data_IF_622415627470
#
_entry.id   IF_622415627470
#
_cell.length_a   1.000
_cell.length_b   1.000
_cell.length_c   1.000
_cell.angle_alpha   90.00
_cell.angle_beta   90.00
_cell.angle_gamma   90.00
#
_symmetry.space_group_name_H-M   'P 1'
#
loop_
_entity.id
_entity.type
_entity.pdbx_description
1 polymer ?
#
# COMPACT_ATOMS: atom_id res chain seq x y z
N UNK A 1 -23.38 14.91 -5.34
CA UNK A 1 -23.55 13.77 -6.43
C UNK A 1 -22.49 12.40 -6.18
N UNK A 2 -23.05 11.53 -5.46
CA UNK A 2 -22.16 9.96 -4.54
C UNK A 2 -21.76 9.87 -5.89
N UNK A 3 -20.48 10.35 -6.24
CA UNK A 3 -19.39 9.57 -6.99
C UNK A 3 -19.16 8.49 -7.09
N UNK A 4 -19.43 7.21 -8.43
CA UNK A 4 -19.64 6.11 -8.14
C UNK A 4 -18.47 5.62 -8.23
N UNK A 5 -17.80 4.96 -7.34
CA UNK A 5 -16.59 4.60 -6.87
C UNK A 5 -15.42 3.55 -7.90
N UNK A 6 -14.54 4.62 -8.21
CA UNK A 6 -14.43 3.33 -9.89
C UNK A 6 -13.50 2.26 -9.52
N UNK A 7 -13.42 1.11 -9.45
CA UNK A 7 -12.37 0.44 -9.58
C UNK A 7 -11.54 0.26 -9.88
N UNK A 8 -10.07 0.47 -9.25
CA UNK A 8 -8.44 0.26 -9.88
C UNK A 8 -8.03 -1.00 -9.25
N UNK A 9 -7.57 -2.07 -9.63
CA UNK A 9 -6.75 -2.98 -9.51
C UNK A 9 -5.64 -3.45 -10.47
N UNK A 10 -4.47 -3.34 -9.55
CA UNK A 10 -3.39 -4.04 -10.23
C UNK A 10 -3.11 -5.85 -10.11
N UNK A 11 -3.64 -6.60 -10.92
CA UNK A 11 -3.36 -7.82 -10.90
C UNK A 11 -1.83 -8.45 -11.07
N UNK A 12 -1.26 -9.50 -10.80
CA UNK A 12 -0.11 -10.00 -11.45
C UNK A 12 -0.04 -11.48 -11.44
N UNK A 13 0.73 -12.16 -12.28
CA UNK A 13 0.85 -13.64 -12.65
C UNK A 13 2.07 -14.10 -13.24
N UNK A 14 3.22 -15.21 -12.75
CA UNK A 14 4.03 -15.60 -13.39
C UNK A 14 5.44 -15.07 -13.48
N UNK A 15 5.61 -14.17 -12.24
CA UNK A 15 6.43 -13.58 -11.92
C UNK A 15 7.67 -14.52 -12.49
N UNK A 16 8.51 -14.28 -13.63
CA UNK A 16 10.23 -14.88 -13.86
C UNK A 16 10.79 -13.84 -13.98
N UNK A 17 12.36 -14.35 -13.84
CA UNK A 17 13.78 -14.02 -14.27
C UNK A 17 13.60 -14.46 -16.13
N UNK A 18 14.30 -13.92 -16.75
CA UNK A 18 14.46 -13.82 -18.58
C UNK A 18 14.81 -15.45 -19.34
N UNK A 19 15.60 -16.43 -18.05
CA UNK A 19 15.31 -17.66 -18.34
C UNK A 19 14.76 -18.57 -17.54
N UNK A 20 13.31 -18.46 -17.03
CA UNK A 20 12.56 -18.82 -16.27
C UNK A 20 13.14 -19.71 -14.97
N UNK A 21 14.11 -18.95 -14.71
CA UNK A 21 14.96 -20.02 -12.99
C UNK A 21 14.38 -19.33 -11.97
N UNK A 22 14.09 -20.04 -11.12
CA UNK A 22 13.72 -19.58 -9.61
C UNK A 22 13.96 -17.94 -9.08
N UNK A 23 15.69 -18.39 -9.86
CA UNK A 23 17.04 -17.40 -8.75
C UNK A 23 17.80 -17.06 -9.82
N UNK A 24 17.99 -15.99 -10.46
CA UNK A 24 18.75 -15.25 -11.51
C UNK A 24 19.47 -14.08 -10.81
N UNK A 25 20.39 -14.80 -10.29
CA UNK A 25 21.37 -12.89 -9.55
C UNK A 25 21.84 -12.31 -10.40
N UNK A 26 22.35 -12.86 -12.06
CA UNK A 26 22.51 -11.86 -13.17
C UNK A 26 21.18 -11.35 -13.70
N UNK A 27 20.35 -12.05 -13.82
CA UNK A 27 19.48 -10.38 -14.66
C UNK A 27 18.37 -9.95 -13.45
N UNK A 28 18.63 -8.54 -13.65
CA UNK A 28 18.43 -7.31 -13.02
C UNK A 28 17.28 -7.05 -12.98
N UNK A 29 16.21 -7.15 -14.21
CA UNK A 29 14.87 -6.74 -14.55
C UNK A 29 13.56 -8.03 -14.38
N UNK A 30 13.08 -7.87 -13.68
CA UNK A 30 11.75 -8.94 -13.00
C UNK A 30 10.79 -8.85 -14.69
N UNK A 31 10.43 -9.47 -15.19
CA UNK A 31 9.54 -10.02 -16.08
C UNK A 31 7.70 -10.77 -15.40
N UNK A 32 6.84 -10.58 -15.97
CA UNK A 32 5.43 -11.23 -15.82
C UNK A 32 4.23 -10.47 -16.54
N UNK A 33 2.95 -11.24 -16.50
CA UNK A 33 2.07 -10.49 -16.48
C UNK A 33 1.19 -10.00 -15.29
N UNK A 34 1.04 -8.52 -16.27
CA UNK A 34 0.57 -7.61 -15.63
C UNK A 34 -0.70 -6.90 -15.72
N UNK A 35 -1.71 -7.19 -14.96
CA UNK A 35 -3.02 -6.88 -15.58
C UNK A 35 -3.67 -5.79 -14.83
N UNK A 36 -4.03 -4.26 -15.08
CA UNK A 36 -4.52 -3.02 -14.47
C UNK A 36 -5.46 -2.96 -15.18
N UNK A 37 -6.48 -2.98 -14.30
CA UNK A 37 -8.63 -3.18 -14.30
C UNK A 37 -8.51 -1.44 -13.83
N UNK A 38 -9.20 -1.04 -14.81
CA UNK A 38 -9.81 0.55 -14.32
C UNK A 38 -10.77 0.60 -15.01
N UNK A 39 -11.78 0.81 -13.32
CA UNK A 39 -13.57 0.87 -14.27
C UNK A 39 -14.22 -0.60 -14.81
N UNK A 40 -13.93 -0.58 -16.33
CA UNK A 40 -14.53 -1.76 -16.81
C UNK A 40 -13.26 -2.02 -17.93
N UNK A 41 -12.28 -1.20 -18.30
CA UNK A 41 -11.52 -0.93 -18.55
C UNK A 41 -10.43 -2.58 -18.16
N UNK A 42 -9.84 -3.56 -18.97
CA UNK A 42 -8.63 -4.18 -18.71
C UNK A 42 -7.63 -4.25 -19.35
N UNK A 43 -6.54 -3.92 -18.91
CA UNK A 43 -5.46 -3.71 -20.17
C UNK A 43 -4.36 -4.88 -19.24
N UNK A 44 -3.86 -5.52 -20.33
CA UNK A 44 -3.31 -6.82 -20.02
C UNK A 44 -2.14 -7.17 -20.38
N UNK A 45 -0.57 -7.11 -20.12
CA UNK A 45 0.54 -7.42 -20.90
C UNK A 45 1.31 -7.93 -20.00
N UNK A 46 2.18 -9.07 -20.94
CA UNK A 46 3.58 -9.47 -20.41
C UNK A 46 4.51 -8.43 -20.92
N UNK A 47 5.07 -7.90 -19.74
CA UNK A 47 6.07 -6.73 -19.39
C UNK A 47 7.42 -7.22 -18.38
N UNK A 48 8.06 -5.97 -18.73
CA UNK A 48 9.33 -5.90 -17.08
C UNK A 48 8.47 -4.90 -16.48
N UNK A 49 7.89 -6.30 -15.53
CA UNK A 49 7.67 -5.79 -14.36
C UNK A 49 7.96 -4.79 -13.52
N UNK A 50 9.34 -4.65 -13.19
CA UNK A 50 9.81 -4.12 -12.28
C UNK A 50 9.85 -2.82 -12.64
N UNK A 51 10.03 -2.22 -14.11
CA UNK A 51 9.91 -0.92 -14.73
C UNK A 51 8.63 -0.49 -14.74
N UNK A 52 7.39 -1.25 -15.10
CA UNK A 52 6.31 -0.85 -15.13
C UNK A 52 6.23 -0.47 -13.60
N UNK A 53 6.32 -1.31 -12.28
CA UNK A 53 6.17 -0.88 -11.08
C UNK A 53 6.70 0.70 -10.82
N UNK A 54 8.30 0.80 -11.29
CA UNK A 54 8.88 1.88 -10.90
C UNK A 54 8.08 3.03 -11.77
N UNK A 55 7.71 2.82 -12.59
CA UNK A 55 6.65 3.68 -13.46
C UNK A 55 5.45 4.53 -12.90
N UNK A 56 4.54 3.50 -12.27
CA UNK A 56 3.58 3.14 -11.45
C UNK A 56 4.26 4.52 -10.08
N UNK A 57 4.96 3.99 -9.30
CA UNK A 57 5.10 4.63 -8.18
C UNK A 57 5.61 5.99 -8.53
N UNK A 58 6.49 6.78 -9.73
CA UNK A 58 6.26 7.87 -9.99
C UNK A 58 4.86 9.03 -10.22
N UNK A 59 4.20 7.41 -10.25
CA UNK A 59 2.76 8.26 -11.14
C UNK A 59 1.84 8.75 -9.45
N UNK A 60 2.32 8.63 -8.45
CA UNK A 60 1.84 8.55 -6.89
C UNK A 60 2.20 9.94 -6.60
N UNK A 61 3.18 10.52 -7.02
CA UNK A 61 3.64 12.12 -6.92
C UNK A 61 3.20 12.97 -7.59
N UNK A 62 3.58 12.04 -9.11
CA UNK A 62 3.45 13.64 -10.83
C UNK A 62 2.78 12.68 -11.95
N UNK A 63 1.86 13.74 -12.53
CA UNK A 63 1.23 13.13 -13.92
C UNK A 63 2.19 12.47 -14.63
N UNK A 64 1.54 12.04 -15.26
CA UNK A 64 2.03 10.89 -16.58
C UNK A 64 0.74 11.17 -17.75
N UNK A 65 2.08 11.37 -18.82
CA UNK A 65 1.70 11.53 -19.87
C UNK A 65 1.82 10.34 -21.22
N UNK A 66 0.75 10.10 -22.11
CA UNK A 66 1.18 9.12 -22.83
C UNK A 66 1.93 8.77 -23.80
N UNK A 67 2.85 8.09 -23.97
CA UNK A 67 4.27 8.34 -24.55
C UNK A 67 4.88 6.80 -24.89
N UNK A 68 5.65 6.68 -26.37
CA UNK A 68 6.03 5.81 -26.58
C UNK A 68 7.59 4.75 -25.87
N UNK A 69 7.99 5.23 -24.91
CA UNK A 69 9.08 4.77 -24.43
C UNK A 69 8.99 5.01 -22.45
N UNK A 70 7.80 5.58 -22.19
CA UNK A 70 8.21 5.00 -20.68
C UNK A 70 6.50 4.99 -20.22
N UNK A 71 6.32 3.89 -20.84
CA UNK A 71 4.87 3.19 -21.06
C UNK A 71 4.44 2.71 -19.43
N UNK A 72 3.30 2.62 -18.82
CA UNK A 72 3.02 2.00 -18.10
C UNK A 72 3.40 0.52 -17.80
N UNK A 73 3.21 -0.41 -19.01
CA UNK A 73 3.48 -1.44 -19.31
C UNK A 73 4.64 -2.13 -20.18
N UNK A 74 5.84 -1.66 -20.08
CA UNK A 74 6.75 -1.33 -20.84
C UNK A 74 6.68 -2.80 -21.15
N UNK A 75 7.34 -3.27 -22.58
CA UNK A 75 7.65 -4.52 -23.34
C UNK A 75 8.64 -4.79 -22.62
N UNK A 76 10.05 -4.09 -22.45
CA UNK A 76 11.33 -4.29 -21.63
C UNK A 76 11.94 -2.83 -21.59
N UNK A 77 12.83 -3.36 -19.94
CA UNK A 77 13.46 -2.24 -19.69
C UNK A 77 14.74 -2.41 -20.35
N UNK A 78 14.98 -2.53 -21.86
CA UNK A 78 16.28 -2.65 -22.15
C UNK A 78 17.80 -1.91 -21.95
N UNK A 79 17.59 -0.41 -21.82
CA UNK A 79 18.82 0.24 -20.66
C UNK A 79 18.08 1.11 -19.39
N UNK A 80 19.12 0.79 -18.61
CA UNK A 80 19.05 2.26 -17.12
C UNK A 80 19.87 3.09 -17.52
N UNK A 81 19.58 4.26 -17.43
CA UNK A 81 20.67 5.43 -17.40
C UNK A 81 20.63 5.77 -15.91
N UNK A 82 21.45 6.35 -15.21
CA UNK A 82 21.37 6.79 -14.04
C UNK A 82 21.55 8.63 -14.18
N UNK A 83 21.19 8.92 -13.45
CA UNK A 83 21.40 10.51 -13.35
C UNK A 83 22.93 10.39 -12.19
N UNK A 84 23.81 11.51 -12.47
CA UNK A 84 24.74 12.17 -11.82
C UNK A 84 25.44 11.95 -10.47
N UNK A 85 24.37 12.26 -9.56
CA UNK A 85 23.87 11.82 -8.11
C UNK A 85 23.27 10.33 -7.62
N UNK A 86 22.54 9.56 -8.88
CA UNK A 86 22.15 8.68 -8.76
C UNK A 86 20.74 8.24 -7.70
N UNK A 87 20.12 9.24 -8.33
CA UNK A 87 18.94 9.45 -7.35
C UNK A 87 17.97 9.24 -8.20
N UNK A 88 17.53 8.91 -9.32
CA UNK A 88 16.88 8.85 -10.80
C UNK A 88 17.78 8.10 -11.74
N UNK A 89 16.35 7.07 -12.42
CA UNK A 89 16.96 6.23 -13.63
C UNK A 89 16.22 6.71 -14.71
N UNK A 90 16.83 6.78 -15.90
CA UNK A 90 16.51 6.51 -16.99
C UNK A 90 15.98 5.27 -17.59
N UNK A 91 14.47 4.94 -17.63
CA UNK A 91 14.67 3.58 -18.51
C UNK A 91 14.39 3.39 -19.60
N UNK A 92 14.81 2.98 -20.61
CA UNK A 92 14.81 3.13 -22.08
C UNK A 92 14.03 1.61 -22.57
N UNK A 93 12.99 1.44 -23.42
CA UNK A 93 12.17 0.15 -23.83
C UNK A 93 11.96 0.23 -25.16
N UNK A 94 11.53 -0.99 -25.75
CA UNK A 94 10.90 -0.68 -27.19
C UNK A 94 9.98 -0.02 -26.91
N UNK A 95 9.02 0.43 -28.08
CA UNK A 95 8.29 1.51 -28.67
C UNK A 95 6.54 0.29 -28.16
N UNK A 96 6.87 -1.01 -28.32
CA UNK A 96 6.11 -1.42 -27.57
C UNK A 96 5.39 -1.69 -26.42
N UNK A 97 4.17 -1.74 -25.66
CA UNK A 97 3.87 -1.64 -24.73
C UNK A 97 1.93 -1.19 -24.60
N UNK A 98 1.69 -1.05 -22.92
CA UNK A 98 0.44 -0.70 -23.07
C UNK A 98 0.70 1.10 -22.17
N UNK A 99 0.11 1.93 -22.62
CA UNK A 99 0.42 2.83 -21.54
C UNK A 99 -1.11 3.69 -21.44
N UNK A 100 -1.48 4.16 -20.15
CA UNK A 100 -2.54 5.11 -19.64
C UNK A 100 -1.82 6.64 -19.09
N UNK A 101 -2.19 7.74 -19.35
CA UNK A 101 -1.83 8.72 -18.75
C UNK A 101 -2.84 8.63 -17.26
N UNK A 102 -2.20 9.24 -16.36
CA UNK A 102 -2.36 9.89 -14.76
C UNK A 102 -2.50 11.61 -14.37
N UNK A 103 -3.09 12.04 -14.41
CA UNK A 103 -3.48 13.12 -14.03
C UNK A 103 -4.21 13.70 -12.62
N UNK A 104 -3.44 14.16 -11.53
CA UNK A 104 -3.84 14.28 -10.27
C UNK A 104 -4.66 15.58 -10.06
N UNK A 105 -5.88 15.56 -9.27
CA UNK A 105 -6.58 16.22 -8.66
C UNK A 105 -6.20 16.49 -7.14
N UNK A 106 -7.23 17.17 -6.53
CA UNK A 106 -6.90 17.11 -4.65
C UNK A 106 -7.24 16.02 -4.84
N UNK A 107 -8.35 15.17 -4.53
CA UNK A 107 -8.68 13.62 -3.82
C UNK A 107 -8.64 12.61 -4.90
N UNK A 108 -8.85 12.84 -6.41
CA UNK A 108 -8.57 11.85 -7.29
C UNK A 108 -7.71 11.65 -8.46
N UNK A 109 -7.12 10.68 -8.95
CA UNK A 109 -6.85 10.95 -10.24
C UNK A 109 -7.63 10.05 -11.15
N UNK A 110 -7.42 11.30 -12.53
CA UNK A 110 -7.47 10.80 -13.48
C UNK A 110 -6.83 10.06 -14.88
N UNK A 111 -7.51 9.10 -14.93
CA UNK A 111 -6.45 7.75 -15.75
C UNK A 111 -7.73 8.10 -17.03
N UNK A 112 -6.42 7.88 -18.07
CA UNK A 112 -7.20 8.58 -19.60
C UNK A 112 -6.18 7.16 -20.36
N UNK A 113 -7.02 5.96 -21.04
CA UNK A 113 -6.70 5.06 -21.97
C UNK A 113 -5.79 5.44 -23.22
N UNK A 114 -5.28 4.57 -24.18
CA UNK A 114 -4.96 5.19 -25.57
C UNK A 114 -6.11 5.30 -25.99
N UNK A 115 -6.92 4.62 -25.49
CA UNK A 115 -8.40 4.56 -26.50
C UNK A 115 -9.23 5.94 -26.16
N UNK A 116 -8.53 6.42 -25.16
CA UNK A 116 -9.26 7.88 -25.05
C UNK A 116 -10.33 7.64 -23.99
N UNK A 117 -11.13 6.70 -23.19
CA UNK A 117 -11.91 6.26 -22.13
C UNK A 117 -11.21 6.98 -20.82
N UNK A 118 -12.03 7.83 -20.15
CA UNK A 118 -11.52 8.11 -19.10
C UNK A 118 -12.50 8.06 -17.65
N UNK A 119 -11.11 7.87 -16.34
CA UNK A 119 -12.30 7.26 -15.31
C UNK A 119 -11.10 8.01 -14.21
N UNK A 120 -12.09 8.14 -13.15
CA UNK A 120 -11.68 8.95 -11.68
C UNK A 120 -12.04 8.21 -10.69
N UNK A 121 -10.59 7.96 -10.25
CA UNK A 121 -10.11 6.80 -9.36
C UNK A 121 -9.57 7.24 -7.98
N UNK A 122 -10.18 7.26 -6.72
CA UNK A 122 -9.80 7.56 -6.11
C UNK A 122 -8.36 8.10 -5.41
N UNK A 123 -7.62 8.63 -5.09
CA UNK A 123 -6.34 8.93 -4.91
C UNK A 123 -5.56 7.94 -4.11
N UNK A 124 -6.53 7.99 -2.95
CA UNK A 124 -5.79 6.80 -2.14
C UNK A 124 -5.85 5.68 -2.46
N UNK A 125 -6.84 5.13 -3.47
CA UNK A 125 -7.11 3.67 -3.82
C UNK A 125 -6.21 3.53 -4.79
N UNK A 126 -5.43 4.29 -5.69
CA UNK A 126 -4.69 4.51 -6.97
C UNK A 126 -3.27 3.87 -6.02
N UNK A 127 -3.27 4.88 -5.07
CA UNK A 127 -2.01 4.92 -3.89
C UNK A 127 -1.70 3.46 -3.80
N UNK A 128 -3.03 3.05 -3.27
CA UNK A 128 -2.81 1.80 -1.97
C UNK A 128 -2.20 0.68 -3.29
N UNK A 129 -2.95 0.29 -4.57
CA UNK A 129 -2.69 -0.86 -5.30
C UNK A 129 -1.17 -0.67 -6.19
N UNK A 130 -0.80 0.89 -6.30
CA UNK A 130 0.52 0.89 -7.12
C UNK A 130 1.61 0.49 -5.76
N UNK A 131 1.12 0.69 -4.50
CA UNK A 131 2.19 0.75 -3.34
C UNK A 131 2.54 -0.99 -3.11
N UNK A 132 1.23 -1.75 -3.42
CA UNK A 132 0.76 -2.78 -3.16
C UNK A 132 1.58 -3.66 -4.30
N UNK A 133 1.22 -3.38 -5.39
CA UNK A 133 2.37 -3.80 -6.79
C UNK A 133 3.26 -3.82 -6.53
N UNK A 134 3.93 -2.54 -6.18
CA UNK A 134 5.42 -2.71 -6.03
C UNK A 134 6.19 -3.20 -4.90
N UNK A 135 5.68 -3.56 -3.85
CA UNK A 135 5.92 -4.58 -2.79
C UNK A 135 6.50 -5.82 -3.33
N UNK A 136 5.21 -6.42 -3.97
CA UNK A 136 5.18 -7.50 -4.30
C UNK A 136 6.71 -7.91 -5.80
N UNK A 137 7.13 -7.15 -6.18
CA UNK A 137 8.15 -6.98 -7.25
C UNK A 137 9.21 -6.92 -6.30
N UNK A 138 9.19 -6.00 -5.32
CA UNK A 138 10.47 -5.64 -4.14
C UNK A 138 10.55 -7.34 -3.48
N UNK A 139 9.51 -7.78 -2.94
CA UNK A 139 9.55 -9.25 -2.44
C UNK A 139 10.38 -10.40 -3.14
N UNK A 140 9.94 -10.13 -4.38
CA UNK A 140 10.21 -10.96 -5.59
C UNK A 140 11.86 -11.11 -5.34
N UNK A 141 12.63 -10.16 -5.54
CA UNK A 141 14.04 -9.31 -5.66
C UNK A 141 14.34 -9.97 -4.18
N UNK A 142 13.65 -9.68 -3.19
CA UNK A 142 14.36 -10.02 -1.66
C UNK A 142 14.51 -11.43 -1.36
N UNK A 143 13.47 -12.44 -2.07
CA UNK A 143 13.58 -13.71 -1.88
C UNK A 143 14.77 -14.34 -2.45
N UNK A 144 15.16 -13.95 -3.66
CA UNK A 144 16.43 -14.28 -4.42
C UNK A 144 18.30 -13.83 -3.83
N UNK A 145 19.05 -14.91 -4.17
CA UNK A 145 20.53 -14.31 -4.10
C UNK A 145 20.50 -13.05 -4.44
N UNK A 146 21.68 -12.26 -3.49
CA UNK A 146 22.26 -10.83 -3.86
C UNK A 146 22.36 -10.72 -5.56
N UNK A 147 21.88 -9.75 -6.22
CA UNK A 147 22.34 -9.28 -7.58
C UNK A 147 23.53 -9.31 -7.56
N UNK A 148 24.81 -9.82 -9.27
CA UNK A 148 25.76 -9.59 -9.21
C UNK A 148 25.37 -8.76 -10.31
N UNK A 149 26.20 -7.38 -9.86
CA UNK A 149 26.13 -6.26 -10.89
C UNK A 149 27.09 -6.34 -12.16
N UNK A 150 26.66 -5.94 -13.03
CA UNK A 150 27.90 -5.58 -13.95
C UNK A 150 28.97 -4.68 -13.76
N UNK A 151 30.04 -5.21 -14.06
CA UNK A 151 31.41 -4.61 -14.16
C UNK A 151 31.46 -3.10 -14.51
N UNK A 152 30.76 -3.29 -15.96
CA UNK A 152 30.39 -1.95 -16.49
C UNK A 152 29.40 -0.63 -15.50
N UNK A 153 30.77 -0.06 -15.00
CA UNK A 153 29.68 0.97 -14.81
C UNK A 153 28.31 1.71 -14.51
N UNK A 154 28.37 1.82 -16.31
CA UNK A 154 27.04 2.37 -16.73
C UNK A 154 25.79 1.61 -16.20
N UNK A 155 26.07 0.24 -16.74
CA UNK A 155 24.66 -0.71 -16.15
C UNK A 155 24.65 -0.52 -14.72
N UNK A 156 25.72 -0.78 -13.82
CA UNK A 156 26.09 -0.80 -12.47
C UNK A 156 25.24 0.29 -11.72
N UNK A 157 25.11 1.42 -12.06
CA UNK A 157 24.88 2.64 -11.81
C UNK A 157 23.82 3.10 -11.86
N UNK A 158 22.87 2.21 -13.07
CA UNK A 158 21.50 2.22 -13.41
C UNK A 158 20.46 1.57 -12.36
N UNK A 159 21.58 0.30 -11.95
CA UNK A 159 20.66 -0.66 -11.43
C UNK A 159 20.97 0.28 -9.92
N UNK A 160 21.63 0.71 -9.23
CA UNK A 160 21.42 1.71 -7.77
C UNK A 160 20.75 2.60 -7.90
N UNK A 161 20.63 3.75 -9.05
CA UNK A 161 19.57 4.57 -9.36
C UNK A 161 18.48 3.89 -9.08
N UNK A 162 18.17 2.94 -10.09
CA UNK A 162 16.45 2.43 -9.71
C UNK A 162 16.14 2.24 -8.44
N UNK A 163 16.89 1.44 -7.78
CA UNK A 163 16.92 1.40 -6.26
C UNK A 163 16.40 1.92 -5.39
N UNK A 164 17.48 3.28 -5.57
CA UNK A 164 17.35 4.61 -4.64
C UNK A 164 16.25 5.23 -5.17
N UNK A 165 15.29 4.93 -6.37
CA UNK A 165 14.40 6.50 -6.67
C UNK A 165 13.45 5.52 -6.61
N UNK A 166 13.18 4.07 -6.36
CA UNK A 166 12.22 3.24 -6.12
C UNK A 166 11.99 3.34 -4.14
N UNK A 167 13.33 3.49 -3.20
CA UNK A 167 12.88 3.76 -2.28
C UNK A 167 12.41 5.65 -1.83
N UNK A 168 12.53 6.16 -2.70
CA UNK A 168 12.17 7.58 -2.33
C UNK A 168 10.67 7.55 -2.35
N UNK A 169 10.29 6.95 -3.87
CA UNK A 169 9.11 7.26 -3.96
C UNK A 169 8.02 6.47 -2.76
N UNK A 170 8.15 5.06 -2.64
CA UNK A 170 8.03 4.45 -1.72
C UNK A 170 7.89 4.79 -0.26
N UNK A 171 8.99 5.57 0.03
CA UNK A 171 9.15 6.39 1.17
C UNK A 171 7.75 7.66 1.15
N UNK A 172 8.12 8.28 0.32
CA UNK A 172 7.38 9.26 -0.14
C UNK A 172 5.34 9.09 0.01
N UNK A 173 5.20 8.18 -0.68
CA UNK A 173 3.95 7.66 -0.56
C UNK A 173 3.50 7.17 0.57
N UNK A 174 4.56 6.15 1.45
CA UNK A 174 4.37 5.72 3.12
C UNK A 174 4.14 6.99 3.67
N UNK A 175 5.01 8.04 3.47
CA UNK A 175 4.74 9.07 4.37
C UNK A 175 3.67 10.17 4.53
N UNK A 176 2.57 9.91 3.60
CA UNK A 176 1.06 9.74 3.64
C UNK A 176 0.34 9.18 4.83
N UNK A 177 0.78 7.94 4.96
CA UNK A 177 0.43 7.14 6.28
C UNK A 177 0.26 7.96 7.77
N UNK A 178 1.82 8.64 7.60
CA UNK A 178 1.94 8.86 9.10
C UNK A 178 1.33 10.56 9.10
N UNK A 179 0.89 11.29 7.86
CA UNK A 179 -0.45 12.37 8.11
C UNK A 179 -1.52 11.92 8.76
N UNK A 180 -1.69 10.97 8.99
CA UNK A 180 -3.13 10.89 9.60
C UNK A 180 -2.94 11.51 10.74
N UNK A 181 -3.82 12.44 11.90
CA UNK A 181 -3.53 13.09 13.15
C UNK A 181 -2.92 12.37 13.86
N UNK A 182 -3.52 11.17 14.31
CA UNK A 182 -2.93 10.30 15.20
C UNK A 182 -1.75 9.44 15.20
N UNK A 183 -1.32 9.19 13.94
CA UNK A 183 0.04 9.57 13.40
C UNK A 183 1.37 10.42 13.78
N UNK A 184 0.57 11.41 13.86
CA UNK A 184 1.38 12.59 13.59
C UNK A 184 1.70 12.81 15.12
N UNK A 185 0.55 13.12 15.83
CA UNK A 185 0.63 12.35 17.29
C UNK A 185 1.77 11.89 18.16
N UNK A 186 1.34 10.43 17.59
CA UNK A 186 2.33 9.46 18.08
C UNK A 186 3.56 9.75 17.85
N UNK A 187 4.27 9.99 16.01
CA UNK A 187 5.72 10.09 16.10
C UNK A 187 6.60 10.91 16.85
N UNK A 188 5.16 12.12 17.16
CA UNK A 188 6.05 12.98 18.21
C UNK A 188 6.85 12.13 19.86
N UNK A 189 5.94 11.22 20.15
CA UNK A 189 6.12 10.87 21.44
C UNK A 189 6.69 9.25 21.01
N UNK A 190 6.59 8.45 19.87
CA UNK A 190 7.05 7.01 20.30
C UNK A 190 7.84 6.70 18.82
N UNK A 191 8.85 5.36 18.79
CA UNK A 191 9.37 5.05 17.73
C UNK A 191 8.52 4.14 17.30
N UNK A 192 8.34 4.45 15.74
CA UNK A 192 7.20 3.55 14.97
C UNK A 192 8.15 2.40 14.63
N UNK A 193 7.47 0.93 14.05
CA UNK A 193 8.54 0.13 13.89
C UNK A 193 6.88 -0.75 12.87
N UNK A 194 7.77 -0.32 11.33
CA UNK A 194 6.61 -1.16 10.52
C UNK A 194 6.75 -2.39 10.42
N UNK A 195 5.75 -3.38 10.14
CA UNK A 195 5.47 -4.70 9.92
C UNK A 195 5.02 -4.58 8.55
N UNK A 196 5.42 -5.58 7.55
CA UNK A 196 4.27 -5.88 6.27
C UNK A 196 3.19 -7.27 6.51
N UNK A 197 2.37 -7.40 6.04
CA UNK A 197 1.53 -8.75 6.69
C UNK A 197 1.74 -9.44 5.05
N UNK A 198 1.48 -9.13 4.20
CA UNK A 198 1.59 -10.46 2.76
C UNK A 198 1.83 -9.70 1.41
N UNK A 199 2.42 -9.77 0.65
CA UNK A 199 2.93 -9.16 -0.78
C UNK A 199 2.75 -10.13 -2.15
N UNK A 200 1.81 -10.65 -1.74
CA UNK A 200 1.47 -11.44 -2.89
C UNK A 200 0.12 -11.08 -3.64
N UNK A 201 -0.36 -11.77 -4.71
CA UNK A 201 -1.87 -10.72 -5.29
C UNK A 201 -3.32 -11.71 -4.74
N UNK A 202 -3.93 -10.29 -3.55
CA UNK A 202 -5.01 -10.81 -3.28
C UNK A 202 -6.01 -11.11 -3.75
N UNK A 203 -6.10 -11.20 -5.11
CA UNK A 203 -7.05 -11.31 -6.00
C UNK A 203 -7.16 -13.04 -6.63
N UNK A 204 -8.07 -13.34 -7.05
CA UNK A 204 -8.06 -14.48 -8.19
C UNK A 204 -8.38 -13.88 -9.64
N UNK A 205 -7.98 -14.23 -10.71
CA UNK A 205 -8.34 -14.28 -11.96
C UNK A 205 -9.60 -13.48 -12.31
N UNK A 206 -10.19 -13.92 -11.50
CA UNK A 206 -11.70 -12.96 -11.35
C UNK A 206 -12.14 -11.92 -10.66
N UNK A 207 -11.23 -11.34 -10.12
CA UNK A 207 -10.73 -9.79 -9.08
C UNK A 207 -11.64 -10.51 -7.85
N UNK A 208 -12.07 -11.71 -7.49
CA UNK A 208 -12.83 -11.40 -5.93
C UNK A 208 -10.99 -11.86 -4.99
N UNK A 209 -11.05 -11.29 -3.62
CA UNK A 209 -10.53 -11.09 -2.80
C UNK A 209 -10.16 -12.65 -2.45
N UNK A 210 -8.74 -13.55 -2.22
CA UNK A 210 -8.68 -14.56 -2.28
C UNK A 210 -8.55 -15.19 -0.52
N UNK A 211 -9.27 -16.34 -0.34
CA UNK A 211 -9.59 -16.08 1.17
C UNK A 211 -8.39 -16.39 1.76
N UNK A 212 -7.63 -17.60 0.97
CA UNK A 212 -6.42 -17.89 1.91
C UNK A 212 -4.96 -16.70 1.67
N UNK A 213 -5.11 -15.94 1.37
CA UNK A 213 -4.69 -14.47 1.47
C UNK A 213 -4.93 -13.77 2.48
N UNK A 214 -6.45 -13.78 2.60
CA UNK A 214 -6.82 -12.83 3.92
C UNK A 214 -6.88 -13.55 5.08
N UNK A 215 -6.78 -15.25 4.93
CA UNK A 215 -6.26 -15.62 6.08
C UNK A 215 -4.76 -15.55 6.58
N UNK A 216 -3.87 -15.41 5.94
CA UNK A 216 -2.75 -15.75 5.77
C UNK A 216 -2.53 -13.91 6.79
N UNK A 217 -2.65 -13.66 5.85
CA UNK A 217 -2.60 -11.80 6.36
C UNK A 217 -3.12 -11.75 7.88
N UNK A 218 -4.40 -11.92 8.27
CA UNK A 218 -4.95 -12.21 9.41
C UNK A 218 -4.09 -13.17 10.26
N UNK A 219 -3.65 -14.67 9.94
CA UNK A 219 -2.89 -14.75 10.87
C UNK A 219 -1.59 -14.57 11.21
N UNK A 220 -0.41 -13.93 10.47
CA UNK A 220 0.47 -12.97 10.85
C UNK A 220 -0.09 -11.70 11.50
N UNK A 221 -1.06 -11.03 11.03
CA UNK A 221 -1.49 -10.30 12.53
C UNK A 221 -1.49 -10.35 14.05
N UNK A 222 -2.16 -11.52 14.13
CA UNK A 222 -3.05 -12.50 15.27
C UNK A 222 -1.51 -12.68 16.19
N UNK A 223 0.00 -13.17 15.16
CA UNK A 223 1.07 -13.67 15.90
C UNK A 223 1.82 -12.51 16.23
N UNK A 224 1.73 -11.27 15.47
CA UNK A 224 2.75 -10.00 15.92
C UNK A 224 1.54 -9.32 17.52
N UNK A 225 0.92 -9.35 17.22
CA UNK A 225 -0.38 -8.55 18.44
C UNK A 225 0.18 -9.45 19.82
N UNK A 226 -0.40 -11.17 19.33
CA UNK A 226 0.45 -12.42 20.69
C UNK A 226 2.02 -12.01 21.17
N UNK A 227 2.86 -11.89 19.83
CA UNK A 227 3.92 -11.73 20.12
C UNK A 227 4.80 -10.57 21.28
N UNK A 228 3.82 -9.26 21.17
CA UNK A 228 3.79 -7.87 21.37
C UNK A 228 3.70 -8.15 22.87
N UNK A 229 2.72 -8.84 23.86
CA UNK A 229 2.66 -8.87 25.01
C UNK A 229 1.53 -8.00 25.41
N UNK A 230 0.26 -7.40 24.96
CA UNK A 230 -0.35 -6.73 25.02
C UNK A 230 -0.96 -7.28 26.41
N UNK A 231 -1.40 -5.81 27.51
CA UNK A 231 -1.53 -6.06 28.96
C UNK A 231 -3.41 -6.66 28.77
N UNK A 232 -4.08 -6.52 29.80
CA UNK A 232 -5.64 -6.50 29.48
C UNK A 232 -6.17 -5.08 30.25
N UNK A 233 -5.35 -4.30 30.38
CA UNK A 233 -5.60 -3.04 29.99
C UNK A 233 -5.63 -2.16 29.06
N UNK A 234 -7.03 -1.71 27.98
CA UNK A 234 -6.72 -1.86 26.71
C UNK A 234 -7.34 -0.25 26.52
N UNK A 235 -7.28 0.75 25.14
CA UNK A 235 -8.10 1.05 24.84
C UNK A 235 -8.19 1.01 23.52
N UNK A 236 -9.28 1.08 22.51
CA UNK A 236 -9.55 0.47 20.98
C UNK A 236 -10.23 2.14 20.68
N UNK A 237 -9.12 2.33 19.83
CA UNK A 237 -9.80 3.80 18.45
C UNK A 237 -9.82 3.39 17.69
N UNK A 238 -11.42 3.85 16.93
CA UNK A 238 -12.14 4.30 15.79
C UNK A 238 -11.91 5.35 14.84
N UNK A 239 -11.80 5.51 13.83
CA UNK A 239 -11.82 6.83 13.64
C UNK A 239 -12.63 6.91 12.17
N UNK A 240 -14.11 7.48 11.96
CA UNK A 240 -14.75 7.56 11.18
C UNK A 240 -14.62 9.22 10.76
N UNK A 241 -13.29 8.73 9.48
CA UNK A 241 -12.08 10.27 9.84
C UNK A 241 -13.00 10.80 8.74
N UNK A 242 -13.73 10.77 7.53
CA UNK A 242 -14.39 11.53 6.46
C UNK A 242 -16.32 11.26 6.70
N UNK A 243 -16.95 11.01 8.17
CA UNK A 243 -17.83 10.67 8.40
C UNK A 243 -18.60 10.17 7.16
N UNK A 244 -18.16 9.04 6.77
CA UNK A 244 -18.69 8.28 6.01
C UNK A 244 -19.06 6.84 6.00
N UNK A 245 -18.44 6.16 7.58
CA UNK A 245 -19.29 4.76 7.87
C UNK A 245 -20.75 4.64 7.64
N UNK A 246 -21.07 3.64 6.97
CA UNK A 246 -21.99 3.02 6.33
C UNK A 246 -22.40 1.83 6.42
N UNK A 247 -21.82 1.40 7.07
CA UNK A 247 -21.90 -0.24 7.28
C UNK A 247 -22.20 -0.77 8.92
N UNK A 248 -22.45 0.56 9.50
CA UNK A 248 -22.25 -0.24 11.15
C UNK A 248 -21.34 -0.49 11.65
N UNK A 249 -19.76 0.13 11.12
CA UNK A 249 -18.34 -0.37 11.60
C UNK A 249 -18.55 0.16 13.01
N UNK A 250 -18.47 0.82 13.65
CA UNK A 250 -19.03 0.87 15.35
C UNK A 250 -19.41 -0.01 15.77
N UNK A 251 -20.88 -0.17 15.35
CA UNK A 251 -21.15 -1.67 15.93
C UNK A 251 -20.28 -2.64 16.02
N UNK A 252 -19.81 -3.04 14.86
CA UNK A 252 -18.65 -3.65 14.76
C UNK A 252 -17.72 -3.49 15.54
N UNK A 253 -16.93 -2.85 15.38
CA UNK A 253 -15.66 -2.85 16.26
C UNK A 253 -16.32 -2.96 17.73
N UNK A 254 -17.56 -2.72 18.50
CA UNK A 254 -18.31 -2.32 20.06
C UNK A 254 -18.49 -4.24 20.02
N UNK A 255 -18.74 -4.83 19.28
CA UNK A 255 -19.25 -6.24 19.11
C UNK A 255 -18.15 -7.16 19.51
N UNK A 256 -16.59 -6.76 18.95
CA UNK A 256 -15.24 -7.41 18.93
C UNK A 256 -14.75 -7.29 20.60
N UNK A 257 -15.81 -6.25 21.72
CA UNK A 257 -15.03 -5.73 22.80
C UNK A 257 -15.37 -6.43 23.97
N UNK A 258 -15.05 -7.07 25.11
CA UNK A 258 -15.31 -7.36 26.46
C UNK A 258 -15.90 -6.19 27.23
N UNK A 259 -16.83 -5.40 27.09
CA UNK A 259 -17.34 -4.47 28.38
C UNK A 259 -16.32 -2.88 28.09
N UNK A 260 -17.61 -1.79 27.37
CA UNK A 260 -17.06 -0.69 26.88
C UNK A 260 -17.69 0.71 26.84
N UNK A 261 -16.90 0.93 28.28
CA UNK A 261 -17.47 2.41 28.09
C UNK A 261 -17.21 3.16 27.32
N UNK A 262 -17.57 4.02 26.55
CA UNK A 262 -17.26 4.71 25.15
C UNK A 262 -17.55 5.99 25.48
N UNK A 263 -16.19 6.61 24.77
CA UNK A 263 -16.36 8.36 24.78
C UNK A 263 -16.24 8.54 22.78
N UNK A 264 -16.91 9.81 22.60
CA UNK A 264 -17.50 9.93 21.11
C UNK A 264 -17.04 11.54 20.99
N UNK A 265 -15.60 11.73 20.24
CA UNK A 265 -15.30 12.84 20.15
C UNK A 265 -15.01 13.34 19.04
N UNK A 266 -15.89 14.15 18.48
CA UNK A 266 -15.64 15.26 17.20
C UNK A 266 -14.12 15.69 16.64
N UNK A 267 -14.17 15.80 15.92
CA UNK A 267 -12.53 16.32 15.60
C UNK A 267 -12.74 16.78 13.75
N UNK A 268 -11.53 17.80 13.82
CA UNK A 268 -11.03 18.40 12.35
C UNK A 268 -9.93 17.89 12.03
N UNK A 269 -10.02 17.59 10.18
CA UNK A 269 -8.29 16.85 10.24
C UNK A 269 -8.29 17.71 8.61
N UNK A 270 -6.86 17.70 8.12
CA UNK A 270 -6.90 18.27 6.74
C UNK A 270 -6.12 17.23 6.47
N UNK A 271 -6.70 16.71 5.08
CA UNK A 271 -6.61 16.02 4.41
C UNK A 271 -6.18 16.47 3.28
N UNK A 272 -4.46 16.25 2.07
CA UNK A 272 -4.62 17.41 0.85
C UNK A 272 -5.60 18.77 0.78
N UNK A 273 -5.26 19.56 1.99
CA UNK A 273 -5.61 20.92 1.81
C UNK A 273 -7.21 21.25 2.31
N UNK A 274 -7.96 19.92 2.14
CA UNK A 274 -9.35 20.32 2.16
C UNK A 274 -9.47 19.63 3.78
N UNK A 275 -10.24 20.40 4.49
CA UNK A 275 -10.96 19.86 5.94
C UNK A 275 -12.05 18.95 6.02
N UNK A 276 -12.29 18.11 6.54
CA UNK A 276 -13.29 17.51 7.29
C UNK A 276 -13.35 17.18 8.42
N UNK A 277 -14.71 16.54 8.26
CA UNK A 277 -15.27 16.63 10.05
C UNK A 277 -15.09 14.67 10.30
N UNK A 278 -14.58 14.63 11.25
CA UNK A 278 -13.93 13.55 11.84
C UNK A 278 -14.96 13.12 12.99
N UNK A 279 -15.40 11.30 13.37
CA UNK A 279 -15.76 11.39 14.33
C UNK A 279 -15.05 10.01 15.37
N UNK A 280 -14.08 10.37 16.65
CA UNK A 280 -13.20 9.51 16.79
C UNK A 280 -14.38 8.64 18.06
N UNK A 281 -14.10 7.11 18.18
CA UNK A 281 -14.77 6.38 18.90
C UNK A 281 -13.63 6.36 19.69
N UNK A 282 -13.54 6.29 21.23
CA UNK A 282 -12.58 5.58 21.79
C UNK A 282 -13.13 4.31 23.31
N UNK A 283 -13.15 3.17 23.06
CA UNK A 283 -13.14 2.07 24.17
C UNK A 283 -12.36 1.88 24.88
N UNK A 284 -12.55 1.99 25.79
CA UNK A 284 -12.17 0.48 27.02
C UNK A 284 -12.45 -0.45 27.16
N UNK A 285 -11.31 -1.28 27.43
CA UNK A 285 -11.75 -3.06 27.49
C UNK A 285 -10.38 -3.56 27.75
N UNK A 286 -10.78 -4.97 28.49
CA UNK A 286 -10.06 -6.14 28.87
C UNK A 286 -9.42 -6.85 27.74
N UNK A 287 -10.24 -6.74 26.74
CA UNK A 287 -10.43 -8.32 25.78
C UNK A 287 -10.68 -7.91 24.49
N UNK A 288 -9.96 -7.96 23.54
CA UNK A 288 -10.42 -7.93 22.39
C UNK A 288 -10.94 -9.24 21.29
N UNK A 289 -11.62 -9.36 20.90
CA UNK A 289 -11.72 -11.01 19.48
C UNK A 289 -10.52 -10.11 18.19
N UNK A 290 -9.70 -10.38 18.31
CA UNK A 290 -8.58 -9.82 17.47
C UNK A 290 -8.90 -10.77 16.31
N UNK A 291 -9.08 -11.77 16.73
CA UNK A 291 -9.71 -12.60 15.25
C UNK A 291 -10.37 -11.69 14.05
N UNK A 292 -11.38 -12.04 14.56
CA UNK A 292 -12.85 -11.09 13.98
C UNK A 292 -12.32 -9.94 13.50
N UNK A 293 -11.84 -8.91 14.46
CA UNK A 293 -11.55 -7.51 14.17
C UNK A 293 -10.48 -7.12 13.30
N UNK A 294 -9.68 -8.05 13.08
CA UNK A 294 -8.06 -8.09 12.38
C UNK A 294 -8.55 -8.52 11.26
N UNK A 295 -9.54 -9.54 10.75
CA UNK A 295 -9.73 -10.37 9.96
C UNK A 295 -10.50 -9.56 8.82
N UNK A 296 -11.55 -8.35 9.66
CA UNK A 296 -12.44 -7.34 8.96
C UNK A 296 -11.61 -5.88 9.09
N UNK A 297 -10.47 -5.83 9.33
CA UNK A 297 -9.49 -4.47 8.82
C UNK A 297 -8.86 -5.06 7.36
N UNK A 298 -8.70 -6.07 7.58
CA UNK A 298 -7.86 -6.33 6.35
C UNK A 298 -8.77 -6.64 5.32
N UNK A 299 -10.05 -7.36 5.60
CA UNK A 299 -10.73 -7.32 3.94
C UNK A 299 -12.02 -5.80 3.48
N UNK A 300 -11.49 -5.03 5.18
CA UNK A 300 -12.23 -3.38 3.88
C UNK A 300 -11.83 -3.16 2.92
N UNK A 301 -10.70 -3.21 2.82
CA UNK A 301 -9.83 -2.76 1.56
C UNK A 301 -9.84 -3.51 0.26
N UNK A 302 -10.03 -4.64 0.33
CA UNK A 302 -10.26 -5.50 -0.34
C UNK A 302 -11.61 -6.72 -1.04
N UNK A 303 -13.02 -5.36 -0.96
CA UNK A 303 -13.63 -5.43 -1.73
C UNK A 303 -15.30 -5.14 -0.79
N UNK A 304 -14.79 -5.18 0.56
CA UNK A 304 -15.78 -5.83 1.91
C UNK A 304 -16.77 -3.78 1.71
N UNK A 305 -15.97 -2.63 1.37
CA UNK A 305 -16.17 -1.55 1.16
C UNK A 305 -16.89 -0.70 2.65
N UNK A 306 -16.18 -1.35 3.59
CA UNK A 306 -16.16 -0.84 4.81
C UNK A 306 -15.09 0.40 5.13
N UNK A 307 -15.33 1.39 6.10
CA UNK A 307 -13.83 2.29 6.40
C UNK A 307 -13.34 1.98 7.84
N UNK A 308 -12.98 0.12 7.53
CA UNK A 308 -12.10 -0.24 9.11
C UNK A 308 -10.91 -0.18 8.83
N UNK A 309 -10.07 0.08 7.38
CA UNK A 309 -8.82 0.33 6.94
C UNK A 309 -8.22 1.46 7.50
N UNK A 310 -7.07 1.09 8.01
CA UNK A 310 -6.16 2.51 8.31
C UNK A 310 -6.93 3.30 9.50
N UNK A 311 -8.13 2.82 9.67
CA UNK A 311 -9.02 3.52 11.13
C UNK A 311 -9.03 2.68 12.65
N UNK A 312 -8.68 1.65 12.70
CA UNK A 312 -8.49 1.27 13.87
C UNK A 312 -6.61 1.16 15.27
N UNK A 313 -6.93 1.79 16.20
CA UNK A 313 -5.92 1.61 16.61
C UNK A 313 -5.84 0.42 18.50
N UNK A 314 -5.26 0.12 18.30
CA UNK A 314 -4.99 -0.87 20.02
C UNK A 314 -3.89 -0.29 20.33
N UNK A 315 -4.46 0.10 22.04
CA UNK A 315 -3.67 1.28 22.60
C UNK A 315 -3.15 0.14 24.28
N UNK A 316 -2.18 -0.44 24.23
CA UNK A 316 -1.89 -0.97 25.77
C UNK A 316 -1.70 0.11 26.51
N UNK A 317 -2.78 0.96 27.51
CA UNK A 317 -2.55 1.69 28.71
C UNK A 317 -1.17 1.68 29.51
N UNK A 318 -0.91 0.24 29.62
CA UNK A 318 0.08 0.07 30.64
C UNK A 318 1.55 0.32 30.12
N UNK A 319 1.45 -0.36 28.70
CA UNK A 319 2.81 0.60 28.14
C UNK A 319 3.03 1.27 27.62
N UNK A 320 1.94 2.11 27.40
CA UNK A 320 1.73 2.96 25.88
C UNK A 320 1.87 2.55 24.69
N UNK A 321 1.88 1.31 24.30
CA UNK A 321 2.22 0.34 22.92
C UNK A 321 1.25 0.93 22.10
N UNK A 322 1.50 0.94 20.62
CA UNK A 322 0.15 0.80 19.99
C UNK A 322 0.39 0.62 19.03
N UNK A 323 -0.61 -0.32 18.98
CA UNK A 323 -1.00 -1.40 17.72
C UNK A 323 -1.39 -0.72 16.52
N UNK A 324 -1.19 -0.26 15.04
CA UNK A 324 -1.93 -0.15 14.08
C UNK A 324 -1.82 -1.25 13.04
N UNK A 325 -3.01 -1.54 12.93
CA UNK A 325 -3.33 -2.86 11.80
C UNK A 325 -3.99 -1.72 10.93
N UNK A 326 -3.07 -1.21 9.90
CA UNK A 326 -3.76 -0.44 8.60
C UNK A 326 -4.94 -1.56 7.34
N UNK A 327 -4.43 -2.94 7.12
CA UNK A 327 -5.13 -3.28 6.09
C UNK A 327 -4.48 -4.78 6.28
N UNK A 328 -4.60 -5.45 4.86
CA UNK A 328 -3.77 -6.26 4.57
C UNK A 328 -2.60 -5.97 3.64
N UNK A 329 -2.19 -5.01 3.88
CA UNK A 329 -0.82 -4.63 3.66
C UNK A 329 0.60 -4.60 4.83
N UNK A 330 -0.41 -4.51 6.26
CA UNK A 330 0.73 -4.25 7.25
C UNK A 330 0.18 -3.77 8.04
N UNK A 331 0.99 -3.31 9.53
CA UNK A 331 1.06 -3.09 10.62
C UNK A 331 1.87 -2.33 10.83
N UNK A 332 1.60 -1.18 11.74
CA UNK A 332 2.76 -0.31 12.42
C UNK A 332 2.17 -0.44 13.83
N UNK A 333 3.90 -0.07 14.76
CA UNK A 333 3.99 -0.72 16.03
C UNK A 333 5.05 0.76 16.75
N UNK A 334 3.79 1.39 17.79
CA UNK A 334 4.45 2.62 18.02
C UNK A 334 4.69 2.24 19.59
N UNK A 335 6.40 2.19 20.18
CA UNK A 335 6.50 2.06 21.32
C UNK A 335 7.07 3.66 22.02
N UNK A 336 6.85 3.65 23.33
CA UNK A 336 6.95 5.49 23.76
C UNK A 336 8.59 5.11 23.61
N UNK A 337 9.02 6.27 23.19
CA UNK A 337 10.45 6.74 23.84
C UNK A 337 11.03 6.93 25.40
N UNK A 338 11.04 5.71 25.56
CA UNK A 338 11.83 5.84 26.89
C UNK A 338 12.62 6.57 27.18
N UNK A 339 12.47 7.99 27.66
CA UNK A 339 13.15 8.97 28.20
C UNK A 339 14.45 8.50 28.96
N UNK A 340 15.47 8.05 28.62
CA UNK A 340 16.67 7.51 29.10
C UNK A 340 17.21 8.78 30.13
N UNK A 341 16.38 9.03 31.38
CA UNK A 341 17.24 9.60 32.48
C UNK A 341 18.16 8.57 32.96
#
# INVERSE_FOLDING_TARGET
MIMKDTPFVISWSNLCWIDDSEDAPKDLCLHGDVTVTIGDTRLNYSCCTSASALQMLRTLTHDHAITPYEQMLPCCGNSLFASDNLSEVTIIGCDNGIDYSVTHKTDVVVIQTEEGTTYTVSLLKYRNEVLRFSRAVEKFYNQCSPKILPDEPYERDGYFAFWSEWSHHTYEAIGMFRNQLLNQSLLTTHLCKEFPLECDNPYDDALNARTEYIDTCSQLAIKLYIQKHFTNNLAVIYEDKYNRAVKNEKEFVESCLAAAENQTIPFHWTDEEETFHGIRYIWKTNKIDIETLFRKIITSDLGDNTELDCSVYIIDLETGTVFFLYDDRGIDIFEELTQYT
#
